data_IF_478812067849
#
_entry.id   IF_478812067849
#
_cell.length_a   1.000
_cell.length_b   1.000
_cell.length_c   1.000
_cell.angle_alpha   90.00
_cell.angle_beta   90.00
_cell.angle_gamma   90.00
#
_symmetry.space_group_name_H-M   'P 1'
#
loop_
_entity.id
_entity.type
_entity.pdbx_description
1 polymer ?
#
# COMPACT_ATOMS: atom_id res chain seq x y z
N UNK A 1 -25.13 -6.54 -2.54
CA UNK A 1 -24.84 -5.21 -1.91
C UNK A 1 -23.89 -4.73 -2.72
N UNK A 2 -23.37 -3.14 -1.89
CA UNK A 2 -22.49 -2.35 -2.92
C UNK A 2 -21.32 -3.43 -3.06
N UNK A 3 -20.39 -3.17 -4.71
CA UNK A 3 -19.43 -3.74 -4.45
C UNK A 3 -18.40 -3.10 -4.05
N UNK A 4 -17.52 -3.70 -2.59
CA UNK A 4 -16.41 -2.90 -1.79
C UNK A 4 -15.66 -3.51 -1.64
N UNK A 5 -13.99 -2.84 -1.45
CA UNK A 5 -12.90 -3.61 -1.73
C UNK A 5 -11.98 -2.89 -0.88
N UNK A 6 -11.87 -3.88 -0.01
CA UNK A 6 -10.42 -2.95 0.71
C UNK A 6 -8.96 -3.32 0.96
N UNK A 7 -8.54 -2.17 1.00
CA UNK A 7 -6.93 -2.14 0.43
C UNK A 7 -6.06 -2.06 1.81
N UNK A 8 -4.95 -2.33 1.92
CA UNK A 8 -3.88 -1.92 2.59
C UNK A 8 -2.52 -1.63 1.65
N UNK A 9 -2.09 -0.68 2.23
CA UNK A 9 -0.96 -0.03 1.68
C UNK A 9 0.09 -0.35 3.08
N UNK A 10 1.31 -1.52 2.18
CA UNK A 10 2.29 -1.90 3.70
C UNK A 10 2.95 -0.85 2.79
N UNK A 11 3.71 -0.36 3.50
CA UNK A 11 4.92 0.69 3.38
C UNK A 11 5.85 -0.37 3.80
N UNK A 12 6.30 -1.57 4.26
CA UNK A 12 7.34 -2.24 4.86
C UNK A 12 8.07 -2.36 5.93
N UNK A 13 7.39 -1.31 6.45
CA UNK A 13 8.14 0.05 7.99
C UNK A 13 6.93 0.30 8.95
N UNK A 14 5.59 -0.36 8.33
CA UNK A 14 4.46 -0.46 9.43
C UNK A 14 4.67 -0.85 11.02
N UNK A 15 4.38 0.05 12.26
CA UNK A 15 4.60 -1.02 13.38
C UNK A 15 4.37 -2.22 13.60
N UNK A 16 5.15 -2.88 14.40
CA UNK A 16 4.50 -4.46 14.30
C UNK A 16 3.23 -4.63 14.69
N UNK A 17 2.43 -4.10 15.80
CA UNK A 17 1.32 -4.04 16.06
C UNK A 17 -0.14 -3.47 14.78
N UNK A 18 0.50 -2.68 13.78
CA UNK A 18 -0.38 -2.73 12.88
C UNK A 18 -0.37 -3.78 11.97
N UNK A 19 0.30 -4.64 11.94
CA UNK A 19 0.59 -6.16 10.83
C UNK A 19 -0.69 -7.34 11.69
N UNK A 20 -0.49 -7.00 13.15
CA UNK A 20 -1.18 -8.11 14.03
C UNK A 20 -2.51 -7.21 14.36
N UNK A 21 -3.14 -5.94 14.13
CA UNK A 21 -3.91 -5.39 14.02
C UNK A 21 -5.04 -6.16 12.88
N UNK A 22 -4.54 -5.78 11.60
CA UNK A 22 -4.93 -5.87 9.76
C UNK A 22 -5.06 -7.37 10.22
N UNK A 23 -4.26 -8.39 10.72
CA UNK A 23 -4.72 -9.79 10.58
C UNK A 23 -5.78 -10.13 11.19
N UNK A 24 -6.24 -9.86 12.61
CA UNK A 24 -6.95 -10.14 13.56
C UNK A 24 -8.47 -9.35 13.02
N UNK A 25 -8.50 -8.09 12.07
CA UNK A 25 -9.55 -7.52 11.47
C UNK A 25 -9.86 -8.41 10.47
N UNK A 26 -8.76 -8.92 9.70
CA UNK A 26 -9.21 -9.90 8.47
C UNK A 26 -10.48 -11.34 9.08
N UNK A 27 -9.47 -11.64 10.23
CA UNK A 27 -9.86 -12.90 10.90
C UNK A 27 -11.22 -13.11 11.42
N UNK A 28 -11.46 -11.73 12.22
CA UNK A 28 -12.65 -11.57 12.67
C UNK A 28 -13.92 -11.38 11.98
N UNK A 29 -13.88 -10.40 10.73
CA UNK A 29 -14.94 -10.26 10.15
C UNK A 29 -15.17 -10.88 8.83
N UNK A 30 -13.65 -11.71 8.34
CA UNK A 30 -13.10 -12.42 7.39
C UNK A 30 -13.67 -11.26 5.92
N UNK A 31 -13.14 -10.33 6.18
CA UNK A 31 -13.15 -9.02 4.95
C UNK A 31 -12.34 -9.89 3.88
N UNK A 32 -12.28 -9.40 2.41
CA UNK A 32 -11.24 -9.83 1.53
C UNK A 32 -10.44 -8.50 0.96
N UNK A 33 -9.43 -8.70 2.10
CA UNK A 33 -8.64 -7.44 2.30
C UNK A 33 -7.60 -7.61 1.16
N UNK A 34 -7.08 -6.81 0.53
CA UNK A 34 -6.07 -6.72 -0.64
C UNK A 34 -4.99 -6.26 0.36
N UNK A 35 -3.76 -6.60 0.04
CA UNK A 35 -2.51 -5.60 0.79
C UNK A 35 -1.82 -5.37 -0.22
N UNK A 36 -0.89 -4.11 -0.65
CA UNK A 36 -0.24 -3.74 -1.74
C UNK A 36 1.29 -3.51 -0.60
N UNK A 37 1.95 -4.09 -1.70
CA UNK A 37 3.67 -3.00 -1.39
C UNK A 37 3.90 -2.36 -3.09
N UNK A 38 3.74 -1.10 -3.04
CA UNK A 38 5.10 -0.67 -3.87
C UNK A 38 6.12 -1.19 -4.35
N UNK A 39 5.93 -1.27 -5.78
CA UNK A 39 7.39 -1.90 -6.72
C UNK A 39 8.21 -0.44 -6.98
N UNK A 40 9.44 -0.85 -6.67
CA UNK A 40 9.98 0.88 -7.45
C UNK A 40 10.65 0.75 -8.08
N UNK A 41 10.10 1.05 -9.24
CA UNK A 41 11.13 1.59 -10.44
C UNK A 41 12.42 1.86 -10.38
N UNK A 42 13.96 1.57 -10.34
CA UNK A 42 15.57 2.78 -10.08
C UNK A 42 14.89 3.27 -10.88
N UNK A 43 14.74 3.27 -12.15
CA UNK A 43 15.03 4.05 -13.77
C UNK A 43 14.11 5.64 -13.21
N UNK A 44 14.97 6.87 -13.39
CA UNK A 44 14.13 7.87 -13.47
C UNK A 44 13.21 8.11 -14.39
N UNK A 45 11.81 8.55 -14.01
CA UNK A 45 11.21 9.09 -15.26
C UNK A 45 10.49 7.92 -15.62
N UNK A 46 10.87 6.49 -15.28
CA UNK A 46 9.50 5.39 -15.16
C UNK A 46 8.75 5.51 -14.46
N UNK A 47 7.55 4.95 -14.28
CA UNK A 47 6.56 4.80 -13.58
C UNK A 47 6.60 3.61 -12.08
N UNK A 48 6.28 3.73 -11.17
CA UNK A 48 6.27 3.19 -10.13
C UNK A 48 4.96 1.65 -10.76
N UNK A 49 5.55 0.31 -10.01
CA UNK A 49 4.67 -0.62 -10.03
C UNK A 49 4.30 -0.85 -8.48
N UNK A 50 3.20 -2.39 -8.06
CA UNK A 50 3.05 -2.46 -7.22
C UNK A 50 2.80 -4.38 -7.28
N UNK A 51 2.62 -4.34 -6.10
CA UNK A 51 2.92 -6.29 -5.83
C UNK A 51 1.53 -6.30 -5.15
N UNK A 52 1.12 -7.63 -5.65
CA UNK A 52 -0.49 -7.70 -4.68
C UNK A 52 -0.48 -9.01 -3.73
N UNK A 53 -0.61 -8.73 -2.40
CA UNK A 53 -0.18 -9.31 -1.39
C UNK A 53 -1.39 -10.19 -0.47
N UNK A 54 -1.53 -11.16 -0.06
CA UNK A 54 -2.48 -11.59 0.99
C UNK A 54 -2.25 -11.23 1.84
N UNK A 55 -3.81 -11.04 3.05
CA UNK A 55 -3.64 -11.24 4.82
C UNK A 55 -2.30 -11.73 4.90
N UNK A 56 -2.68 -13.13 4.74
CA UNK A 56 -1.81 -13.89 5.29
C UNK A 56 -0.02 -14.39 4.74
N UNK A 57 0.03 -13.48 4.28
CA UNK A 57 1.73 -12.99 3.62
C UNK A 57 1.98 -12.14 4.45
N UNK A 58 1.00 -11.24 5.43
CA UNK A 58 2.01 -10.47 6.47
C UNK A 58 2.75 -10.58 6.93
N UNK A 59 4.07 -10.29 7.33
CA UNK A 59 5.51 -10.65 8.36
C UNK A 59 5.64 -12.60 7.66
N UNK A 60 5.15 -13.38 6.73
CA UNK A 60 5.40 -14.04 6.52
C UNK A 60 6.57 -14.19 5.71
N UNK A 61 5.81 -13.69 3.96
CA UNK A 61 6.15 -13.79 3.05
C UNK A 61 6.56 -12.64 1.99
N UNK A 62 6.18 -11.19 2.82
CA UNK A 62 6.33 -10.39 2.44
C UNK A 62 7.59 -9.49 2.88
N UNK A 63 8.30 -8.80 1.80
CA UNK A 63 9.76 -8.74 2.36
C UNK A 63 9.37 -7.23 2.86
N UNK A 64 10.21 -7.30 4.45
CA UNK A 64 10.32 -6.53 5.13
C UNK A 64 11.09 -5.44 4.61
N UNK A 65 11.02 -4.16 5.13
CA UNK A 65 11.85 -2.77 4.94
C UNK A 65 12.02 -2.28 2.97
N UNK A 66 12.01 -3.49 2.51
CA UNK A 66 12.48 -3.75 1.12
C UNK A 66 11.80 -2.19 0.12
N UNK A 67 10.48 -2.02 0.55
CA UNK A 67 9.89 -0.68 -0.35
C UNK A 67 10.12 0.51 0.16
N UNK A 68 10.47 0.36 1.60
CA UNK A 68 10.86 1.73 2.14
C UNK A 68 12.43 1.96 1.88
N UNK A 69 13.19 0.38 1.73
CA UNK A 69 15.02 0.93 1.19
C UNK A 69 15.10 0.87 -0.27
N UNK A 70 14.59 0.82 -1.36
CA UNK A 70 14.19 1.30 -2.40
C UNK A 70 13.82 2.51 -3.00
N UNK A 71 12.76 2.96 -1.70
CA UNK A 71 12.22 4.59 -2.08
C UNK A 71 13.62 4.97 -1.60
N UNK A 72 14.37 5.02 -0.20
CA UNK A 72 15.06 5.56 -0.20
C UNK A 72 16.39 5.49 -0.94
N UNK A 73 16.76 4.50 -1.52
CA UNK A 73 17.66 4.91 -2.72
C UNK A 73 17.62 5.89 -3.91
N UNK A 74 15.80 5.19 -4.45
CA UNK A 74 15.86 6.31 -5.50
C UNK A 74 15.89 7.44 -5.44
N UNK A 75 14.98 8.10 -4.31
CA UNK A 75 14.02 9.40 -4.15
C UNK A 75 15.04 9.94 -2.71
N UNK A 76 15.81 9.37 -2.25
CA UNK A 76 16.55 9.99 -0.54
C UNK A 76 16.15 9.71 0.62
N UNK A 77 16.18 10.35 1.86
CA UNK A 77 15.60 10.10 2.92
C UNK A 77 14.18 10.92 3.42
N UNK A 78 13.19 10.53 4.05
CA UNK A 78 12.19 10.93 4.20
C UNK A 78 12.44 12.40 5.09
N UNK A 79 11.86 13.30 4.81
CA UNK A 79 11.61 14.63 5.71
C UNK A 79 10.52 15.18 5.43
N UNK A 80 10.15 16.35 6.92
CA UNK A 80 8.77 16.90 6.78
C UNK A 80 8.13 17.73 5.26
N UNK A 81 9.12 17.93 5.14
CA UNK A 81 8.52 19.28 4.06
C UNK A 81 8.46 18.33 2.92
N UNK A 82 8.64 17.66 2.60
CA UNK A 82 9.06 16.45 1.48
C UNK A 82 7.23 15.71 1.02
N UNK A 83 6.54 15.22 2.12
CA UNK A 83 5.26 14.28 1.59
C UNK A 83 6.06 13.30 0.43
N UNK A 84 6.66 13.20 0.36
CA UNK A 84 7.16 11.91 -0.66
C UNK A 84 7.15 10.70 -0.74
N UNK A 85 7.38 10.30 0.83
CA UNK A 85 7.35 9.03 1.51
C UNK A 85 5.47 8.98 1.16
N UNK A 86 4.92 9.08 1.69
CA UNK A 86 3.48 9.54 1.33
C UNK A 86 2.67 8.75 -0.01
N UNK A 87 3.40 9.70 -0.90
CA UNK A 87 3.03 9.92 -2.50
C UNK A 87 3.52 8.22 -2.73
N UNK A 88 4.82 7.78 -2.93
CA UNK A 88 5.57 7.06 -3.66
C UNK A 88 4.95 5.52 -3.00
N UNK A 89 4.86 5.73 -1.54
CA UNK A 89 4.49 4.15 -0.74
C UNK A 89 2.90 4.37 -0.61
N UNK A 90 2.14 5.33 -1.11
CA UNK A 90 1.17 4.82 -0.52
C UNK A 90 -0.09 5.28 -1.43
N UNK A 91 -0.14 6.47 -2.32
CA UNK A 91 -0.94 7.14 -3.14
C UNK A 91 -1.09 6.46 -4.22
N UNK A 92 0.21 6.54 -5.06
CA UNK A 92 0.94 6.17 -6.61
C UNK A 92 0.53 4.46 -6.77
N UNK A 93 1.14 3.53 -5.48
CA UNK A 93 0.30 2.14 -5.97
C UNK A 93 -0.84 1.89 -5.75
N UNK A 94 -2.11 2.36 -4.42
CA UNK A 94 -2.83 2.33 -4.63
C UNK A 94 -3.65 2.91 -5.61
N UNK A 95 -3.27 4.19 -6.17
CA UNK A 95 -4.27 4.77 -7.52
C UNK A 95 -3.90 3.43 -8.50
N UNK A 96 -2.71 3.16 -8.83
CA UNK A 96 -2.63 2.59 -9.95
C UNK A 96 -3.14 1.05 -10.16
N UNK A 97 -3.27 0.67 -8.56
CA UNK A 97 -4.30 -0.74 -8.37
C UNK A 97 -5.31 -0.75 -9.17
N UNK A 98 -5.68 0.64 -8.39
CA UNK A 98 -7.73 0.74 -9.17
C UNK A 98 -8.04 1.23 -10.41
N UNK A 99 -7.22 2.03 -10.89
CA UNK A 99 -7.17 2.48 -12.53
C UNK A 99 -6.90 1.13 -13.04
N UNK A 100 -5.89 0.13 -12.80
CA UNK A 100 -5.82 -1.32 -13.36
C UNK A 100 -6.74 -2.53 -13.21
N UNK A 101 -7.53 -2.21 -12.06
CA UNK A 101 -8.99 -3.05 -11.91
C UNK A 101 -10.41 -3.00 -12.12
N UNK A 102 -10.19 -1.48 -11.70
CA UNK A 102 -11.90 -1.36 -11.98
C UNK A 102 -11.88 -0.03 -13.40
N UNK A 103 -10.80 0.48 -13.83
CA UNK A 103 -10.74 1.65 -14.72
C UNK A 103 -11.00 3.20 -14.43
N UNK A 104 -9.88 3.89 -14.51
CA UNK A 104 -9.90 5.43 -13.81
C UNK A 104 -10.93 6.36 -14.01
N UNK A 105 -11.43 6.90 -13.04
CA UNK A 105 -12.80 7.38 -13.18
C UNK A 105 -14.32 6.58 -12.38
N UNK A 106 -14.19 5.00 -12.94
CA UNK A 106 -14.95 4.09 -12.02
C UNK A 106 -15.30 3.79 -10.61
N UNK A 107 -14.38 4.38 -9.85
CA UNK A 107 -14.32 3.75 -8.73
C UNK A 107 -14.61 5.06 -7.73
N UNK A 108 -14.66 4.90 -6.42
CA UNK A 108 -15.01 5.87 -5.46
C UNK A 108 -14.08 5.57 -4.04
N UNK A 109 -13.52 6.31 -3.59
CA UNK A 109 -12.70 5.72 -2.33
C UNK A 109 -13.08 6.30 -1.05
N UNK A 110 -13.05 5.73 -0.29
CA UNK A 110 -13.55 6.23 1.50
C UNK A 110 -12.55 6.13 2.31
N UNK A 111 -12.27 7.32 2.96
CA UNK A 111 -11.02 7.12 3.92
C UNK A 111 -12.12 7.51 5.11
N UNK A 112 -11.02 7.24 6.35
CA UNK A 112 -11.98 7.41 7.53
C UNK A 112 -11.49 8.96 8.07
N UNK A 113 -10.87 9.46 7.30
CA UNK A 113 -10.38 11.06 7.81
C UNK A 113 -11.84 11.93 8.56
N UNK A 114 -11.80 12.29 9.52
CA UNK A 114 -12.25 13.24 10.73
C UNK A 114 -11.94 14.49 10.38
N UNK A 115 -13.33 15.62 10.75
CA UNK A 115 -12.77 16.82 11.48
C UNK A 115 -12.13 17.06 13.13
#
# INVERSE_FOLDING_TARGET
GKDVHYVFMDTGCEHPMTYRFVREVVKFWDIPLTVLQVDINPELGQPNGYTVWEPKDIQTRMPVLKPFIDMVKKYGTPYVGGAFCTDRLKLVPFTKYCDDHFGRGNYTTWIGIRA
#
